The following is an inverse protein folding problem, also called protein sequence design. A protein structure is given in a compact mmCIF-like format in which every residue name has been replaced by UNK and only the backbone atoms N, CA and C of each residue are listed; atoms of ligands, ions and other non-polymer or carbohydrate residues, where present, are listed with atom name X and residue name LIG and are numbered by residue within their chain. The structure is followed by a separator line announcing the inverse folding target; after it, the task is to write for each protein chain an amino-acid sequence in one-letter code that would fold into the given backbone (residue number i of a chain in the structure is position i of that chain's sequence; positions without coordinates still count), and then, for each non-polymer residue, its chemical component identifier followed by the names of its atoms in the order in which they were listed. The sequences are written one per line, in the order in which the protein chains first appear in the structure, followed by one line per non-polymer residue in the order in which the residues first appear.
data_IF_140550454751
#
_entry.id   IF_140550454751
#
_cell.length_a   1.000
_cell.length_b   1.000
_cell.length_c   1.000
_cell.angle_alpha   90.00
_cell.angle_beta   90.00
_cell.angle_gamma   90.00
#
_symmetry.space_group_name_H-M   'P 1'
#
loop_
_entity.id
_entity.type
_entity.pdbx_description
1 polymer ?
#
# COMPACT_ATOMS: atom_id res chain seq x y z
N UNK A 1 2.13 20.24 17.53
CA UNK A 1 1.29 19.17 16.66
C UNK A 1 1.96 17.92 16.11
N UNK A 2 1.98 16.92 16.18
CA UNK A 2 2.24 15.74 15.21
C UNK A 2 1.81 16.20 13.58
N UNK A 3 2.58 16.04 12.76
CA UNK A 3 2.26 15.67 11.72
C UNK A 3 1.92 14.37 11.11
N UNK A 4 0.85 13.90 10.81
CA UNK A 4 1.07 12.79 10.45
C UNK A 4 1.64 12.21 8.59
N UNK A 5 2.88 11.64 8.70
CA UNK A 5 2.99 11.45 7.12
C UNK A 5 2.51 10.07 6.43
N UNK A 6 2.68 10.47 5.50
CA UNK A 6 1.72 8.92 4.78
C UNK A 6 2.92 8.57 3.92
N UNK A 7 3.56 7.20 4.26
CA UNK A 7 4.28 6.05 4.00
C UNK A 7 3.71 5.74 2.65
N UNK A 8 4.92 5.72 1.79
CA UNK A 8 4.59 5.39 0.07
C UNK A 8 4.50 3.87 -0.01
N UNK A 9 5.71 3.29 1.44
CA UNK A 9 6.15 1.86 1.21
C UNK A 9 4.59 1.11 1.84
N UNK A 10 4.02 1.87 2.68
CA UNK A 10 2.67 0.84 3.51
C UNK A 10 1.83 0.76 2.38
N UNK A 11 1.73 1.94 1.51
CA UNK A 11 0.75 1.62 0.66
C UNK A 11 1.15 0.63 -0.47
N UNK A 12 2.40 0.47 -1.27
CA UNK A 12 2.67 -1.01 -1.95
C UNK A 12 2.44 -2.19 -0.77
N UNK A 13 2.88 -1.94 0.20
CA UNK A 13 2.73 -3.40 0.69
C UNK A 13 1.31 -3.84 1.18
N UNK A 14 0.45 -2.81 1.74
CA UNK A 14 -1.36 -2.93 1.36
C UNK A 14 -1.26 -3.49 -0.16
N UNK A 15 -1.16 -3.13 -1.18
CA UNK A 15 -1.41 -3.47 -2.38
C UNK A 15 -0.93 -4.75 -2.72
N UNK A 16 -0.25 -5.00 -2.28
CA UNK A 16 0.99 -6.51 -2.84
C UNK A 16 -0.08 -7.15 -1.72
N UNK A 17 -0.26 -6.96 -0.28
CA UNK A 17 -0.57 -7.84 0.48
C UNK A 17 -2.20 -8.47 -0.15
N UNK A 18 -2.48 -7.22 -1.23
CA UNK A 18 -4.08 -8.17 -1.68
C UNK A 18 -3.93 -8.54 -2.63
N UNK A 19 -2.17 -8.50 -3.73
CA UNK A 19 -2.37 -9.28 -4.65
C UNK A 19 -2.56 -8.48 -5.71
N UNK A 20 -2.50 -7.25 -5.85
CA UNK A 20 -3.32 -6.00 -7.20
C UNK A 20 -2.31 -5.83 -7.40
N UNK A 21 -1.95 -5.34 -9.20
CA UNK A 21 -1.09 -4.65 -9.56
C UNK A 21 -1.28 -3.42 -9.60
N UNK A 22 -0.52 -1.95 -9.90
CA UNK A 22 -0.83 -1.05 -10.46
C UNK A 22 -1.83 -0.88 -11.00
N UNK A 23 -1.93 -1.33 -12.52
CA UNK A 23 -3.30 -1.23 -13.04
C UNK A 23 -4.38 -1.59 -12.13
N UNK A 24 -4.58 -2.38 -11.81
CA UNK A 24 -5.68 -3.06 -11.05
C UNK A 24 -6.16 -2.43 -10.15
N UNK A 25 -5.30 -1.46 -9.22
CA UNK A 25 -5.72 -0.62 -8.13
C UNK A 25 -6.21 0.52 -8.81
N UNK A 26 -5.13 0.92 -9.92
CA UNK A 26 -5.60 2.34 -10.67
C UNK A 26 -7.07 1.73 -11.20
N UNK A 27 -7.24 0.75 -11.65
CA UNK A 27 -8.63 0.80 -12.20
C UNK A 27 -9.70 0.65 -10.60
N UNK A 28 -9.66 0.07 -9.61
CA UNK A 28 -10.50 0.34 -8.52
C UNK A 28 -10.91 1.73 -8.07
N UNK A 29 -9.54 2.45 -7.73
CA UNK A 29 -9.70 3.87 -7.11
C UNK A 29 -9.79 4.84 -8.25
N UNK A 30 -9.88 4.60 -9.66
CA UNK A 30 -9.65 5.93 -10.95
C UNK A 30 -8.95 6.55 -10.48
N UNK A 31 -7.70 6.31 -9.85
CA UNK A 31 -6.44 7.38 -10.02
C UNK A 31 -5.28 6.35 -10.75
N UNK A 32 -4.49 7.37 -11.51
CA UNK A 32 -4.38 6.90 -12.47
C UNK A 32 -2.60 5.98 -11.73
N UNK A 33 -2.58 4.84 -12.61
CA UNK A 33 -0.99 4.00 -12.26
C UNK A 33 -0.11 4.88 -12.08
N UNK A 34 0.27 6.27 -12.84
CA UNK A 34 1.51 6.61 -12.55
C UNK A 34 1.57 7.92 -11.20
N UNK A 35 -0.14 8.19 -10.65
CA UNK A 35 0.02 8.73 -9.54
C UNK A 35 0.10 7.84 -8.50
N UNK A 36 -0.18 6.61 -8.30
CA UNK A 36 -0.61 5.69 -7.48
C UNK A 36 1.42 5.17 -7.19
N UNK A 37 1.96 5.19 -8.25
CA UNK A 37 3.36 5.08 -8.55
C UNK A 37 4.30 5.83 -7.61
N UNK A 38 3.42 6.92 -7.73
CA UNK A 38 4.32 8.20 -7.24
C UNK A 38 4.22 8.35 -5.52
N UNK A 39 2.91 7.86 -5.63
CA UNK A 39 2.57 7.92 -3.82
C UNK A 39 3.71 6.85 -3.20
N UNK A 40 3.57 5.33 -3.79
CA UNK A 40 4.06 4.25 -3.32
C UNK A 40 5.91 4.83 -2.97
N UNK A 41 6.28 5.53 -4.27
CA UNK A 41 8.14 6.14 -3.88
C UNK A 41 8.07 7.10 -3.17
N UNK A 42 7.00 7.60 -2.16
CA UNK A 42 7.24 9.00 -1.89
C UNK A 42 7.37 9.72 -2.61
N UNK A 43 7.57 10.10 -3.71
CA UNK A 43 7.42 11.03 -4.55
C UNK A 43 6.27 12.38 -4.78
N UNK A 44 5.26 11.68 -4.49
CA UNK A 44 4.28 12.19 -4.18
C UNK A 44 3.54 12.37 -3.24
N UNK A 45 2.27 13.14 -2.40
CA UNK A 45 1.52 12.42 -1.45
C UNK A 45 -0.02 12.73 -1.66
N UNK A 46 -0.77 11.86 -1.47
CA UNK A 46 -2.12 11.77 -1.83
C UNK A 46 -2.51 12.68 -0.57
N UNK A 47 -3.99 13.10 -1.35
CA UNK A 47 -4.60 14.14 -0.71
C UNK A 47 -5.50 13.10 0.65
N UNK A 48 -6.12 13.32 1.50
CA UNK A 48 -7.16 12.78 2.81
C UNK A 48 -7.92 12.25 2.27
N UNK A 49 -9.04 12.68 0.86
CA UNK A 49 -9.56 11.77 0.18
C UNK A 49 -9.30 10.78 -0.88
N UNK A 50 -8.23 10.72 -1.18
CA UNK A 50 -7.69 9.41 -2.07
C UNK A 50 -6.83 8.94 -1.28
N UNK A 51 -6.66 9.11 -0.08
CA UNK A 51 -5.96 8.29 0.87
C UNK A 51 -7.14 7.16 1.70
N UNK A 52 -8.32 7.89 2.02
CA UNK A 52 -8.90 7.53 2.15
C UNK A 52 -9.99 6.05 0.96
N UNK A 53 -9.84 6.12 -0.10
CA UNK A 53 -10.50 5.79 -1.26
C UNK A 53 -9.67 4.79 -1.47
N UNK A 54 -8.43 4.53 -1.17
CA UNK A 54 -7.13 3.68 -0.76
C UNK A 54 -7.40 2.69 -0.39
N UNK A 55 -7.45 3.33 1.33
CA UNK A 55 -7.57 2.28 2.21
C UNK A 55 -8.84 1.57 2.12
N UNK A 56 -10.23 2.64 1.16
CA UNK A 56 -11.08 1.44 1.38
C UNK A 56 -11.13 0.50 0.43
N UNK A 57 -10.31 0.49 -0.64
CA UNK A 57 -10.27 -0.50 -1.83
C UNK A 57 -9.37 -1.64 -1.23
N UNK A 58 -7.95 -1.34 -0.93
CA UNK A 58 -7.33 -1.79 -0.58
C UNK A 58 -7.78 -3.05 1.20
N UNK A 59 -9.16 -2.30 1.76
CA UNK A 59 -9.61 -2.37 2.72
C UNK A 59 -8.52 -2.87 4.14
N UNK A 60 -7.54 -1.40 4.49
CA UNK A 60 -6.75 -1.20 5.42
C UNK A 60 -7.63 -0.17 5.99
N UNK A 61 -7.07 -0.13 7.39
CA UNK A 61 -7.62 1.00 7.96
C UNK A 61 -7.00 2.60 7.68
N UNK A 62 -7.49 3.64 7.53
CA UNK A 62 -7.09 4.55 7.40
C UNK A 62 -5.43 5.31 7.74
N UNK A 63 -5.48 4.45 9.07
CA UNK A 63 -4.05 5.36 9.89
C UNK A 63 -2.82 4.42 9.38
N UNK A 64 -3.12 3.10 8.77
CA UNK A 64 -1.90 2.25 8.47
C UNK A 64 -0.93 3.09 7.53
N UNK A 65 -1.30 3.94 6.95
CA UNK A 65 -0.60 4.72 5.94
C UNK A 65 0.34 4.91 6.11
N UNK A 66 0.12 5.89 7.99
CA UNK A 66 0.34 7.02 8.28
C UNK A 66 1.48 6.26 9.32
N UNK A 67 1.57 5.17 9.49
CA UNK A 67 2.82 4.77 10.93
C UNK A 67 3.92 4.32 10.40
N UNK A 68 5.03 5.05 10.68
CA UNK A 68 6.34 4.46 10.14
C UNK A 68 6.80 3.00 10.59
N UNK A 69 7.17 2.31 9.80
CA UNK A 69 7.10 1.15 9.69
C UNK A 69 8.28 1.18 9.87
N UNK A 70 8.95 0.79 11.63
CA UNK A 70 10.29 -0.36 11.31
C UNK A 70 10.22 -1.29 11.87
N UNK A 71 9.48 -1.63 13.33
CA UNK A 71 9.40 -3.33 12.93
C UNK A 71 8.52 -3.85 12.30
N UNK A 72 7.62 -3.04 12.17
CA UNK A 72 6.58 -3.77 11.34
C UNK A 72 6.29 -4.06 9.70
N UNK A 73 7.66 -2.93 9.32
CA UNK A 73 8.05 -3.11 7.74
C UNK A 73 8.70 -4.72 7.84
N UNK A 74 9.68 -4.99 9.40
CA UNK A 74 10.36 -5.99 8.94
C UNK A 74 10.14 -7.15 8.77
N UNK A 75 9.19 -6.95 9.98
CA UNK A 75 7.81 -8.28 10.00
C UNK A 75 7.49 -8.84 8.11
N UNK A 76 6.74 -7.73 7.97
CA UNK A 76 6.08 -7.56 6.78
C UNK A 76 7.08 -8.39 5.15
N UNK A 77 8.06 -7.53 5.55
CA UNK A 77 9.05 -7.87 4.41
C UNK A 77 9.31 -9.68 4.77
N UNK A 78 9.79 -10.07 5.70
CA UNK A 78 9.70 -11.47 5.92
C UNK A 78 8.76 -12.44 5.55
N UNK A 79 7.50 -11.51 5.96
CA UNK A 79 6.53 -12.14 5.45
C UNK A 79 6.08 -12.34 4.00
N UNK A 80 6.43 -11.47 3.38
CA UNK A 80 6.30 -11.57 2.07
C UNK A 80 7.56 -11.93 1.12
N UNK A 81 8.68 -12.40 1.93
CA UNK A 81 9.90 -13.17 1.33
C UNK A 81 9.30 -14.86 1.90
N UNK A 82 8.74 -14.91 2.50
CA UNK A 82 8.20 -16.52 2.86
C UNK A 82 7.55 -16.77 2.46
N UNK A 83 6.40 -16.06 2.10
CA UNK A 83 4.75 -16.78 1.54
C UNK A 83 5.20 -16.05 0.04
N UNK A 84 5.00 -14.83 0.08
CA UNK A 84 4.52 -14.08 -0.82
C UNK A 84 5.30 -14.88 -2.54
N UNK A 85 6.60 -14.90 -2.26
CA UNK A 85 7.24 -15.79 -3.35
C UNK A 85 6.56 -17.29 -3.86
N UNK A 86 5.91 -18.07 -2.66
CA UNK A 86 5.37 -19.21 -2.93
C UNK A 86 3.73 -18.67 -3.08
N UNK A 87 3.57 -18.12 -2.62
CA UNK A 87 1.70 -18.12 -3.13
C UNK A 87 1.81 -17.00 -3.94
N UNK A 88 2.41 -16.13 -4.11
CA UNK A 88 2.52 -14.81 -5.34
C UNK A 88 1.36 -15.34 -6.14
N UNK A 89 1.33 -16.45 -6.92
CA UNK A 89 0.76 -16.80 -7.37
C UNK A 89 -0.17 -17.78 -7.03
N UNK A 90 -0.36 -17.94 -6.13
CA UNK A 90 -1.61 -18.39 -5.49
C UNK A 90 -1.98 -17.33 -4.46
N UNK A 91 -2.22 -16.94 -4.33
CA UNK A 91 -2.81 -16.43 -2.85
C UNK A 91 -3.02 -15.72 -2.63
N UNK A 92 -2.49 -15.47 -2.47
CA UNK A 92 -1.87 -14.85 -2.29
C UNK A 92 -2.83 -14.66 -1.26
N UNK A 93 -3.58 -15.11 -1.02
CA UNK A 93 -3.89 -15.45 -0.17
C UNK A 93 -3.85 -15.44 -0.32
#
# INVERSE_FOLDING_TARGET
MIEKKFYGERLRSARMYRGLTLTELAKRTEISKQSISLYENDNNTPDYMKVRLLASELNFPYDYFFQKDSYAAKTETTYFRRYGDKTAKMEVL
#
